data_IF_986118724842
#
_entry.id   IF_986118724842
#
_cell.length_a   1.000
_cell.length_b   1.000
_cell.length_c   1.000
_cell.angle_alpha   90.00
_cell.angle_beta   90.00
_cell.angle_gamma   90.00
#
_symmetry.space_group_name_H-M   'P 1'
#
loop_
_entity.id
_entity.type
_entity.pdbx_description
1 polymer ?
#
# COMPACT_ATOMS: atom_id res chain seq x y z
N UNK A 1 -5.64 3.62 26.59
CA UNK A 1 -4.84 2.71 25.83
C UNK A 1 -4.68 2.30 24.21
N UNK A 2 -5.64 2.37 23.22
CA UNK A 2 -5.67 2.58 22.21
C UNK A 2 -4.87 3.52 21.32
N UNK A 3 -4.87 4.68 22.00
CA UNK A 3 -4.94 6.17 21.24
C UNK A 3 -2.92 5.76 21.83
N UNK A 4 -2.60 5.71 23.03
CA UNK A 4 -1.28 5.56 23.50
C UNK A 4 -0.30 4.37 22.45
N UNK A 5 -1.04 3.34 22.26
CA UNK A 5 -0.64 2.67 20.90
C UNK A 5 -0.09 2.99 19.75
N UNK A 6 -1.08 3.63 19.43
CA UNK A 6 -0.98 4.56 18.17
C UNK A 6 -0.30 5.34 17.65
N UNK A 7 0.14 6.56 19.07
CA UNK A 7 1.54 7.61 19.49
C UNK A 7 2.61 6.68 19.16
N UNK A 8 2.44 5.55 19.82
CA UNK A 8 3.80 4.84 19.32
C UNK A 8 4.42 4.39 18.24
N UNK A 9 3.09 3.79 17.85
CA UNK A 9 3.11 3.59 16.52
C UNK A 9 4.20 3.75 15.55
N UNK A 10 3.06 5.43 15.50
CA UNK A 10 3.69 6.46 14.71
C UNK A 10 5.38 7.11 14.77
N UNK A 11 5.50 7.25 16.22
CA UNK A 11 7.28 7.70 16.35
C UNK A 11 7.79 6.21 16.15
N UNK A 12 7.41 5.12 16.53
CA UNK A 12 7.86 4.21 15.50
C UNK A 12 8.61 4.32 14.15
N UNK A 13 7.54 4.66 13.39
CA UNK A 13 7.75 5.14 11.91
C UNK A 13 8.81 5.95 11.65
N UNK A 14 8.24 7.45 12.22
CA UNK A 14 9.00 8.64 11.93
C UNK A 14 10.55 8.51 12.67
N UNK A 15 10.88 7.70 13.84
CA UNK A 15 12.18 7.12 14.01
C UNK A 15 12.90 6.32 13.07
N UNK A 16 12.05 5.58 12.34
CA UNK A 16 12.77 4.68 11.40
C UNK A 16 13.33 5.41 10.08
N UNK A 17 12.34 6.74 10.13
CA UNK A 17 12.38 7.74 8.62
C UNK A 17 13.91 8.48 9.24
N UNK A 18 13.71 8.77 10.36
CA UNK A 18 15.34 9.58 10.61
C UNK A 18 16.41 8.58 10.74
N UNK A 19 16.35 7.46 10.80
CA UNK A 19 17.50 6.55 11.22
C UNK A 19 18.08 6.13 9.87
N UNK A 20 17.19 6.11 8.56
CA UNK A 20 17.54 6.00 7.50
C UNK A 20 18.13 6.72 6.91
N UNK A 21 18.22 8.51 7.27
CA UNK A 21 18.59 9.42 7.19
C UNK A 21 20.04 9.94 7.35
N UNK A 22 20.08 9.43 8.80
CA UNK A 22 21.37 9.31 9.79
C UNK A 22 22.53 8.42 8.76
N UNK A 23 22.24 7.07 8.30
CA UNK A 23 22.90 6.04 8.19
C UNK A 23 23.00 7.04 6.09
N UNK A 24 22.53 7.87 5.60
CA UNK A 24 22.56 8.08 4.33
C UNK A 24 22.01 7.08 3.34
N UNK A 25 21.32 6.42 4.29
CA UNK A 25 20.27 5.42 3.25
C UNK A 25 18.95 6.32 3.28
N UNK A 26 19.43 6.62 1.61
CA UNK A 26 18.02 7.32 1.29
C UNK A 26 17.22 6.76 0.34
N UNK A 27 16.29 6.01 0.88
CA UNK A 27 15.69 5.00 0.18
C UNK A 27 14.75 4.74 -1.03
N UNK A 28 14.74 6.28 -1.23
CA UNK A 28 14.18 6.65 -2.33
C UNK A 28 15.34 7.15 -3.34
N UNK A 29 16.85 6.73 -2.93
CA UNK A 29 17.82 7.05 -3.81
C UNK A 29 17.69 5.73 -4.40
N UNK A 30 18.30 4.69 -3.32
CA UNK A 30 18.18 3.54 -3.64
C UNK A 30 17.66 2.37 -4.70
N UNK A 31 16.44 3.48 -5.09
CA UNK A 31 15.48 2.68 -5.75
C UNK A 31 15.79 2.96 -7.49
N UNK A 32 16.55 4.33 -7.74
CA UNK A 32 16.46 4.81 -9.21
C UNK A 32 17.82 4.26 -9.85
N UNK A 33 19.30 4.21 -9.17
CA UNK A 33 19.98 3.37 -9.78
C UNK A 33 20.80 2.24 -8.73
N UNK A 34 20.51 1.37 -8.35
CA UNK A 34 21.10 0.27 -8.21
C UNK A 34 21.61 -1.11 -8.81
N UNK A 35 22.41 -0.02 -10.36
CA UNK A 35 23.20 -1.03 -11.11
C UNK A 35 24.50 -0.73 -10.60
N UNK A 36 25.05 -1.01 -9.05
CA UNK A 36 25.96 -1.78 -8.70
C UNK A 36 26.20 -2.88 -9.21
N UNK A 37 27.25 -2.99 -10.39
CA UNK A 37 27.35 -4.46 -10.53
C UNK A 37 28.13 -5.47 -9.26
N UNK A 38 27.61 -5.57 -8.95
CA UNK A 38 28.29 -6.85 -7.70
C UNK A 38 28.82 -7.72 -8.92
N UNK A 39 30.49 -7.94 -8.94
CA UNK A 39 31.23 -9.41 -9.34
C UNK A 39 31.25 -10.16 -8.01
N UNK A 40 31.25 -11.77 -8.81
CA UNK A 40 31.29 -12.68 -8.23
C UNK A 40 32.31 -12.75 -8.15
N UNK A 41 33.14 -13.92 -6.98
CA UNK A 41 34.53 -14.59 -7.13
C UNK A 41 35.39 -14.36 -8.12
N UNK A 42 34.48 -15.10 -9.29
CA UNK A 42 35.58 -14.71 -10.23
C UNK A 42 34.99 -13.82 -11.24
N UNK A 43 34.99 -12.97 -10.77
CA UNK A 43 35.10 -11.41 -11.71
C UNK A 43 33.96 -11.25 -12.70
N UNK A 44 32.91 -12.10 -12.71
CA UNK A 44 31.59 -11.77 -13.55
C UNK A 44 31.22 -11.05 -12.97
N UNK A 45 30.44 -10.49 -14.12
CA UNK A 45 29.43 -9.39 -13.45
C UNK A 45 28.00 -9.78 -13.40
N UNK A 46 27.79 -9.20 -11.81
CA UNK A 46 26.05 -10.31 -11.61
C UNK A 46 25.25 -9.19 -12.01
N UNK A 47 24.45 -10.05 -12.51
CA UNK A 47 23.09 -8.83 -13.22
C UNK A 47 22.57 -7.85 -11.46
N UNK A 48 22.71 -6.81 -12.31
CA UNK A 48 22.08 -6.14 -11.38
C UNK A 48 20.41 -6.66 -10.56
N UNK A 49 20.60 -6.57 -9.11
CA UNK A 49 19.46 -6.54 -8.32
C UNK A 49 18.64 -5.57 -8.61
N UNK A 50 17.41 -5.85 -9.15
CA UNK A 50 16.30 -4.93 -9.00
C UNK A 50 16.02 -4.92 -7.64
N UNK A 51 15.44 -3.66 -7.35
CA UNK A 51 15.16 -3.54 -5.96
C UNK A 51 13.46 -3.12 -5.63
N UNK A 52 12.81 -3.27 -7.22
CA UNK A 52 11.77 -3.19 -6.83
C UNK A 52 11.09 -4.13 -8.22
N UNK A 53 10.43 -5.12 -8.31
CA UNK A 53 9.97 -6.33 -9.22
C UNK A 53 8.39 -6.31 -9.46
N UNK A 54 7.54 -6.48 -10.45
CA UNK A 54 6.58 -7.41 -10.25
C UNK A 54 6.53 -8.82 -10.70
N UNK A 55 5.85 -9.34 -9.99
CA UNK A 55 5.31 -10.75 -9.94
C UNK A 55 3.66 -10.97 -10.35
N UNK A 56 3.35 -12.06 -11.18
CA UNK A 56 2.29 -12.39 -11.84
C UNK A 56 1.96 -13.79 -11.00
N UNK A 57 0.39 -13.60 -10.56
CA UNK A 57 -0.03 -14.35 -10.08
C UNK A 57 -1.61 -15.07 -10.43
N UNK A 58 -1.62 -16.20 -11.28
CA UNK A 58 -3.03 -16.56 -11.69
C UNK A 58 -3.32 -16.74 -10.88
N UNK A 59 -4.92 -16.67 -10.71
CA UNK A 59 -6.26 -16.94 -9.93
C UNK A 59 -7.10 -17.71 -10.72
N UNK A 60 -8.10 -18.32 -10.29
CA UNK A 60 -9.56 -18.62 -10.83
C UNK A 60 -9.97 -18.28 -11.97
N UNK A 61 -11.15 -18.33 -12.82
CA UNK A 61 -10.99 -17.83 -13.90
C UNK A 61 -10.51 -16.81 -14.48
N UNK A 62 -9.17 -16.93 -14.69
CA UNK A 62 -8.51 -16.69 -15.97
C UNK A 62 -7.91 -15.21 -15.49
N UNK A 63 -8.40 -14.82 -14.12
CA UNK A 63 -7.56 -13.59 -13.21
C UNK A 63 -5.96 -13.48 -13.08
N UNK A 64 -5.57 -12.51 -13.92
CA UNK A 64 -4.05 -12.47 -13.26
C UNK A 64 -3.86 -10.86 -12.54
N UNK A 65 -3.35 -11.53 -10.90
CA UNK A 65 -3.19 -10.49 -9.94
C UNK A 65 -1.83 -10.13 -10.52
N UNK A 66 -1.36 -8.99 -10.12
CA UNK A 66 0.28 -8.30 -10.05
C UNK A 66 0.42 -7.71 -9.05
N UNK A 67 1.53 -8.31 -8.43
CA UNK A 67 2.08 -7.79 -7.48
C UNK A 67 3.37 -7.13 -7.16
N UNK A 68 3.61 -5.82 -6.35
CA UNK A 68 4.81 -5.44 -6.66
C UNK A 68 5.80 -5.85 -5.28
N UNK A 69 6.66 -6.15 -5.68
CA UNK A 69 7.90 -6.76 -4.54
C UNK A 69 8.98 -5.12 -4.39
N UNK A 70 8.43 -5.03 -3.29
CA UNK A 70 9.71 -3.78 -2.90
C UNK A 70 10.39 -4.89 -2.11
N UNK A 71 11.90 -3.70 -1.60
CA UNK A 71 13.19 -4.49 -1.13
C UNK A 71 12.64 -4.57 0.71
N UNK A 72 13.49 -5.24 1.22
CA UNK A 72 13.41 -5.62 2.72
C UNK A 72 13.72 -4.14 3.53
N UNK A 73 14.47 -3.45 3.11
CA UNK A 73 14.64 -1.99 3.93
C UNK A 73 12.93 -1.08 3.90
N UNK A 74 12.32 -0.97 2.47
CA UNK A 74 11.23 -0.41 2.26
C UNK A 74 10.19 -1.11 3.23
N UNK A 75 9.86 -2.17 3.38
CA UNK A 75 9.12 -3.11 4.34
C UNK A 75 9.38 -2.76 5.44
N UNK A 76 10.61 -2.68 5.81
CA UNK A 76 11.15 -2.61 7.55
C UNK A 76 10.62 -1.17 7.76
N UNK A 77 11.22 -0.10 7.15
CA UNK A 77 10.12 1.36 7.46
C UNK A 77 9.03 1.15 7.20
N UNK A 78 8.24 0.70 6.49
CA UNK A 78 6.93 0.75 6.74
C UNK A 78 5.78 -0.21 7.83
N UNK A 79 6.43 -0.85 8.11
CA UNK A 79 6.25 -1.26 8.71
C UNK A 79 5.40 -1.19 10.00
N UNK A 80 5.56 0.07 10.91
CA UNK A 80 5.11 0.74 11.92
C UNK A 80 4.05 1.48 11.33
N UNK A 81 4.43 1.73 10.21
CA UNK A 81 2.90 2.46 9.70
C UNK A 81 2.12 2.09 9.24
N UNK A 82 2.33 0.49 8.78
CA UNK A 82 1.43 -0.45 8.30
C UNK A 82 0.64 -0.88 9.66
N UNK A 83 1.31 -1.01 10.78
CA UNK A 83 0.91 -1.70 11.89
C UNK A 83 -0.07 -0.21 12.60
N UNK A 84 0.51 0.98 12.60
CA UNK A 84 -0.56 2.10 13.17
C UNK A 84 -1.68 2.46 11.77
N UNK A 85 -1.71 2.37 10.45
CA UNK A 85 -3.06 2.16 9.95
C UNK A 85 -3.94 0.88 10.56
N UNK A 86 -3.42 -0.07 10.70
CA UNK A 86 -4.34 -1.47 10.88
C UNK A 86 -5.24 -1.53 12.16
N UNK A 87 -4.42 -1.00 13.39
CA UNK A 87 -4.96 -0.19 14.44
C UNK A 87 -6.16 0.80 14.16
N UNK A 88 -5.99 1.48 13.77
CA UNK A 88 -7.00 2.16 13.20
C UNK A 88 -8.18 1.64 12.77
N UNK A 89 -8.09 0.56 11.24
CA UNK A 89 -8.74 0.02 11.05
C UNK A 89 -9.62 -0.74 11.71
N UNK A 90 -8.98 -1.21 12.71
CA UNK A 90 -9.29 -2.35 13.59
C UNK A 90 -10.82 -1.46 14.53
N UNK A 91 -10.54 0.12 14.70
CA UNK A 91 -11.54 0.36 15.15
C UNK A 91 -12.80 1.27 14.83
N UNK A 92 -12.78 0.69 13.23
CA UNK A 92 -13.85 1.58 13.02
C UNK A 92 -14.96 0.44 12.92
N UNK A 93 -16.44 0.16 13.14
CA UNK A 93 -17.18 -0.51 13.28
C UNK A 93 -17.32 -1.06 12.02
N UNK A 94 -17.55 -0.31 10.70
CA UNK A 94 -17.71 -1.17 9.68
C UNK A 94 -16.75 -1.51 8.86
N UNK A 95 -15.40 -1.58 9.01
CA UNK A 95 -14.80 -2.19 8.33
C UNK A 95 -14.75 -3.33 8.91
N UNK A 96 -14.37 -4.46 7.68
CA UNK A 96 -14.47 -5.96 6.98
C UNK A 96 -12.70 -6.34 7.24
N UNK A 97 -12.10 -5.36 7.35
CA UNK A 97 -10.27 -6.49 7.02
C UNK A 97 -10.20 -7.51 8.06
N UNK A 98 -10.44 -7.38 9.67
CA UNK A 98 -10.42 -8.44 9.79
C UNK A 98 -11.19 -9.67 10.71
N UNK A 99 -12.63 -9.21 9.98
CA UNK A 99 -13.58 -10.04 10.63
C UNK A 99 -14.83 -9.66 9.55
N UNK A 100 -14.62 -10.58 8.21
CA UNK A 100 -15.42 -10.24 7.04
C UNK A 100 -16.72 -11.07 7.40
N UNK A 101 -17.14 -12.21 8.72
CA UNK A 101 -18.11 -12.71 8.59
C UNK A 101 -19.48 -11.97 9.42
N UNK A 102 -18.70 -11.37 10.19
CA UNK A 102 -18.99 -10.45 11.07
C UNK A 102 -19.91 -9.14 9.95
N UNK A 103 -19.33 -8.58 9.47
CA UNK A 103 -19.02 -7.59 8.32
C UNK A 103 -20.63 -7.76 7.55
N UNK A 104 -20.71 -9.44 6.85
CA UNK A 104 -21.41 -9.74 6.23
C UNK A 104 -22.67 -9.74 7.48
N UNK A 105 -22.64 -10.51 8.29
CA UNK A 105 -23.66 -10.68 9.07
C UNK A 105 -24.39 -9.17 9.27
N UNK A 106 -23.71 -8.07 9.30
CA UNK A 106 -24.22 -6.59 9.90
C UNK A 106 -25.47 -6.31 8.20
N UNK A 107 -24.30 -6.50 7.30
CA UNK A 107 -25.13 -6.37 5.78
C UNK A 107 -26.68 -6.73 6.16
N UNK A 108 -26.48 -8.11 6.23
CA UNK A 108 -28.02 -8.91 6.55
C UNK A 108 -28.72 -8.50 7.06
N UNK A 109 -28.46 -8.15 8.08
CA UNK A 109 -29.25 -7.74 9.08
C UNK A 109 -29.94 -5.91 8.81
N UNK A 110 -29.34 -5.07 8.35
CA UNK A 110 -29.33 -3.94 7.64
C UNK A 110 -30.51 -4.22 6.36
N UNK A 111 -29.80 -4.80 5.47
CA UNK A 111 -30.70 -5.27 4.22
C UNK A 111 -32.00 -6.12 4.66
N UNK A 112 -32.18 -6.46 5.68
CA UNK A 112 -33.56 -7.25 6.43
C UNK A 112 -34.55 -6.34 6.31
N UNK A 113 -33.98 -5.07 7.24
CA UNK A 113 -34.82 -3.88 7.47
C UNK A 113 -35.04 -3.08 6.56
N UNK A 114 -33.91 -3.08 5.32
CA UNK A 114 -34.62 -1.85 4.89
C UNK A 114 -35.26 -2.56 3.33
N UNK A 115 -35.14 -3.84 2.65
CA UNK A 115 -35.47 -4.19 2.21
C UNK A 115 -34.72 -4.50 0.84
N UNK A 116 -33.59 -3.77 1.02
CA UNK A 116 -32.56 -3.81 -0.46
C UNK A 116 -31.23 -3.83 0.36
N UNK A 117 -29.65 -3.81 -0.48
CA UNK A 117 -28.72 -3.78 -0.79
C UNK A 117 -27.80 -3.52 -1.98
N UNK A 118 -27.05 -2.79 -1.65
CA UNK A 118 -26.00 -2.30 -2.67
C UNK A 118 -24.92 -2.97 -2.61
N UNK A 119 -24.19 -3.63 -4.02
CA UNK A 119 -22.96 -4.20 -3.60
C UNK A 119 -21.82 -3.35 -4.52
N UNK A 120 -20.74 -2.99 -4.83
CA UNK A 120 -19.84 -2.57 -5.86
C UNK A 120 -18.84 -3.34 -5.35
N UNK A 121 -18.18 -3.30 -6.64
CA UNK A 121 -16.59 -3.88 -6.94
C UNK A 121 -15.83 -2.53 -7.22
N UNK A 122 -14.54 -2.63 -6.84
CA UNK A 122 -13.45 -2.02 -7.11
C UNK A 122 -12.33 -2.66 -8.40
N UNK A 123 -12.40 -2.02 -9.34
CA UNK A 123 -11.35 -2.86 -10.49
C UNK A 123 -9.88 -2.17 -9.61
N UNK A 124 -9.46 -3.15 -9.84
CA UNK A 124 -7.95 -2.77 -9.73
C UNK A 124 -7.62 -1.72 -8.53
N UNK A 125 -8.04 -1.63 -7.93
CA UNK A 125 -8.23 -0.72 -6.57
C UNK A 125 -7.07 0.41 -6.15
N UNK A 126 -5.83 -1.01 -5.92
CA UNK A 126 -4.57 -0.18 -5.34
C UNK A 126 -4.25 0.45 -6.74
N UNK A 127 -3.96 0.41 -8.20
CA UNK A 127 -3.21 0.51 -8.64
C UNK A 127 -4.39 1.99 -9.53
N UNK A 128 -5.75 2.33 -9.00
CA UNK A 128 -6.46 3.28 -10.02
C UNK A 128 -6.28 4.41 -8.36
N UNK A 129 -6.91 3.59 -7.14
CA UNK A 129 -6.99 5.26 -5.68
C UNK A 129 -5.95 6.09 -5.85
N UNK A 130 -5.79 7.40 -6.43
CA UNK A 130 -4.93 8.19 -6.46
C UNK A 130 -4.50 8.73 -5.38
N UNK A 131 -2.78 8.09 -5.29
CA UNK A 131 -1.96 8.31 -4.11
C UNK A 131 -1.93 9.56 -3.79
N UNK A 132 -1.97 10.65 -4.34
CA UNK A 132 -1.96 12.02 -3.67
C UNK A 132 -3.42 12.31 -2.84
N UNK A 133 -4.76 11.91 -3.03
CA UNK A 133 -5.66 11.98 -2.21
C UNK A 133 -4.97 11.34 -0.76
N UNK A 134 -4.70 9.69 -1.05
CA UNK A 134 -3.81 8.96 -0.19
C UNK A 134 -2.78 9.76 0.97
N UNK A 135 -2.09 10.41 0.61
CA UNK A 135 -1.26 11.45 0.77
C UNK A 135 -1.61 12.14 1.76
N UNK A 136 -2.80 13.41 1.36
CA UNK A 136 -3.67 14.42 1.48
C UNK A 136 -3.85 14.07 2.79
N UNK A 137 -4.81 12.64 3.37
CA UNK A 137 -5.24 11.95 4.35
C UNK A 137 -4.33 11.40 5.44
N UNK A 138 -3.34 11.10 4.82
CA UNK A 138 -2.00 10.66 5.82
C UNK A 138 -1.51 11.73 6.29
N UNK A 139 -1.48 12.88 5.49
CA UNK A 139 -0.57 14.33 6.08
C UNK A 139 -1.40 14.59 7.51
N UNK A 140 -2.49 14.39 7.55
CA UNK A 140 -3.47 14.55 8.97
C UNK A 140 -3.23 13.72 10.16
N UNK A 141 -2.75 12.39 9.80
CA UNK A 141 -2.31 11.87 10.87
C UNK A 141 -0.90 11.52 11.29
N UNK A 142 0.31 11.97 10.77
CA UNK A 142 1.54 11.97 10.44
C UNK A 142 2.20 13.26 10.09
N UNK A 143 1.53 14.14 9.66
CA UNK A 143 2.42 14.75 9.10
C UNK A 143 2.68 15.16 7.80
N UNK A 144 2.71 16.17 7.02
CA UNK A 144 2.98 16.31 5.75
C UNK A 144 4.42 15.68 4.96
N UNK A 145 5.29 15.95 5.55
CA UNK A 145 6.89 15.48 5.13
C UNK A 145 6.53 14.07 5.28
N UNK A 146 6.31 13.26 6.19
CA UNK A 146 6.33 11.98 6.39
C UNK A 146 4.99 11.25 6.02
N UNK A 147 3.99 11.71 5.24
CA UNK A 147 3.28 11.28 4.33
C UNK A 147 3.68 11.41 2.47
N UNK A 148 4.19 12.46 2.99
CA UNK A 148 4.82 12.60 1.00
C UNK A 148 6.34 11.28 1.02
N UNK A 149 7.01 11.30 2.14
CA UNK A 149 8.07 10.31 1.67
C UNK A 149 7.43 9.08 1.82
N UNK A 150 6.34 8.61 2.70
CA UNK A 150 5.85 7.40 2.43
C UNK A 150 5.48 6.67 0.82
N UNK A 151 4.74 8.12 0.15
CA UNK A 151 4.14 8.13 -1.47
C UNK A 151 5.59 8.00 -2.24
N UNK A 152 6.55 8.67 -1.82
CA UNK A 152 7.81 8.71 -2.40
C UNK A 152 8.91 7.12 -2.60
N UNK A 153 9.23 6.44 -1.36
CA UNK A 153 8.81 5.11 -0.79
C UNK A 153 8.21 4.14 -2.03
N UNK A 154 7.13 4.40 -2.29
CA UNK A 154 6.19 3.58 -2.94
C UNK A 154 5.91 3.48 -4.43
N UNK A 155 6.16 4.91 -4.99
CA UNK A 155 5.94 5.46 -6.42
C UNK A 155 7.04 5.75 -6.65
N UNK A 156 7.57 6.12 -6.47
CA UNK A 156 9.24 7.07 -7.19
C UNK A 156 10.34 6.01 -7.37
N UNK A 157 9.63 4.90 -7.60
CA UNK A 157 10.74 3.67 -8.03
C UNK A 157 10.21 2.99 -9.85
N UNK A 158 11.19 2.45 -10.01
CA UNK A 158 10.81 1.34 -11.19
C UNK A 158 10.63 0.44 -10.67
N UNK A 159 9.71 -0.54 -11.72
CA UNK A 159 9.12 -2.13 -10.77
C UNK A 159 9.50 -2.61 -12.77
N UNK A 160 10.77 -3.64 -12.30
CA UNK A 160 11.15 -4.78 -13.03
C UNK A 160 10.03 -6.03 -13.57
N UNK A 161 9.16 -6.33 -14.47
CA UNK A 161 8.89 -7.94 -15.09
C UNK A 161 9.60 -8.16 -16.03
N UNK A 162 9.99 -9.41 -15.62
CA UNK A 162 11.01 -10.43 -16.58
C UNK A 162 9.97 -11.02 -16.86
N UNK A 163 9.71 -11.68 -18.38
CA UNK A 163 8.69 -12.20 -19.10
C UNK A 163 9.74 -13.16 -20.22
N UNK A 164 9.28 -14.36 -20.85
CA UNK A 164 9.79 -14.72 -21.80
C UNK A 164 9.36 -14.11 -23.32
N UNK A 165 10.26 -13.94 -24.04
CA UNK A 165 9.76 -13.68 -25.46
C UNK A 165 10.69 -14.64 -26.54
N UNK A 166 9.51 -15.87 -26.40
CA UNK A 166 10.48 -17.14 -27.07
C UNK A 166 10.83 -17.53 -26.11
N UNK A 167 12.48 -17.52 -26.70
CA UNK A 167 14.01 -18.25 -25.97
C UNK A 167 14.55 -16.99 -25.12
N UNK A 168 14.07 -16.19 -25.24
CA UNK A 168 15.12 -14.90 -24.52
C UNK A 168 13.96 -14.31 -23.69
N UNK A 169 14.95 -13.42 -22.41
CA UNK A 169 14.26 -13.17 -21.25
C UNK A 169 14.13 -11.33 -21.47
N UNK A 170 13.08 -11.23 -21.85
CA UNK A 170 13.01 -9.59 -21.62
C UNK A 170 12.62 -9.53 -20.11
N UNK A 171 13.01 -7.61 -19.68
CA UNK A 171 12.52 -7.31 -18.67
C UNK A 171 12.30 -6.19 -18.93
N UNK A 172 10.78 -5.65 -18.68
CA UNK A 172 10.15 -4.07 -18.86
C UNK A 172 10.43 -3.53 -17.34
N UNK A 173 10.16 -2.06 -17.75
CA UNK A 173 10.32 -1.14 -16.64
C UNK A 173 9.04 -0.62 -16.25
N UNK A 174 8.37 -0.88 -15.30
CA UNK A 174 6.96 -0.05 -14.71
C UNK A 174 7.17 1.13 -14.01
N UNK A 175 6.40 2.37 -14.26
CA UNK A 175 6.19 2.91 -11.91
C UNK A 175 4.92 3.68 -12.29
N UNK A 176 4.61 3.60 -11.17
CA UNK A 176 3.20 3.74 -10.72
C UNK A 176 3.17 5.47 -10.74
N UNK A 177 1.59 5.60 -11.73
CA UNK A 177 1.70 6.96 -11.91
C UNK A 177 0.18 7.68 -11.59
N UNK A 178 -0.40 6.38 -10.90
CA UNK A 178 -1.66 6.87 -10.25
C UNK A 178 -2.24 6.83 -8.75
N UNK A 179 -2.12 4.93 -8.57
CA UNK A 179 -2.12 4.41 -7.34
C UNK A 179 -0.71 3.99 -6.80
N UNK A 180 -0.78 2.81 -6.05
CA UNK A 180 0.44 2.51 -5.07
C UNK A 180 0.58 0.92 -5.61
N UNK A 181 1.93 0.35 -5.51
CA UNK A 181 1.93 -0.75 -5.64
C UNK A 181 1.50 -2.14 -4.38
N UNK A 182 0.98 -2.39 -5.03
CA UNK A 182 -0.20 -3.48 -4.22
C UNK A 182 1.08 -4.83 -3.73
N UNK A 183 1.19 -5.32 -2.34
CA UNK A 183 2.31 -5.53 -1.99
C UNK A 183 3.33 -5.34 -0.68
N UNK A 184 3.59 -3.70 -1.34
CA UNK A 184 4.44 -2.89 -0.06
C UNK A 184 3.53 -3.04 1.14
N UNK A 185 3.93 -3.19 2.06
CA UNK A 185 3.57 -2.68 3.41
C UNK A 185 2.76 -1.41 3.79
N UNK A 186 1.67 -1.31 4.54
CA UNK A 186 0.55 -0.15 5.20
C UNK A 186 -0.15 0.07 3.36
N UNK A 187 -0.17 -0.41 2.00
CA UNK A 187 -0.63 -0.43 0.79
C UNK A 187 -1.78 -0.51 1.37
N UNK A 188 -2.39 -1.49 1.60
CA UNK A 188 -3.68 -1.98 1.61
C UNK A 188 -4.57 -1.80 2.44
N UNK A 189 -3.84 -1.04 3.58
CA UNK A 189 -4.33 -0.86 4.60
C UNK A 189 -4.60 0.99 4.52
N UNK A 190 -4.00 1.67 3.66
CA UNK A 190 -3.85 3.02 3.14
C UNK A 190 -5.57 3.10 2.20
N UNK A 191 -5.78 2.30 1.44
CA UNK A 191 -6.16 2.05 0.54
C UNK A 191 -7.79 1.94 1.64
N UNK A 192 -7.88 0.74 2.58
CA UNK A 192 -8.85 0.65 3.24
C UNK A 192 -9.19 2.04 3.51
N UNK A 193 -8.74 2.52 4.33
CA UNK A 193 -9.05 3.57 5.35
C UNK A 193 -9.29 4.95 4.58
N UNK A 194 -8.73 4.99 3.05
CA UNK A 194 -9.06 6.23 1.78
C UNK A 194 -10.27 5.94 1.35
N UNK A 195 -10.72 4.88 1.35
CA UNK A 195 -12.00 4.11 0.49
C UNK A 195 -13.10 4.48 1.73
N UNK A 196 -12.79 4.43 3.19
CA UNK A 196 -13.89 4.14 3.94
C UNK A 196 -14.32 5.83 4.67
N UNK A 197 -12.95 6.84 4.24
CA UNK A 197 -13.16 8.35 4.26
C UNK A 197 -14.29 8.99 3.08
N UNK A 198 -13.73 8.69 1.74
CA UNK A 198 -14.34 8.68 0.74
C UNK A 198 -16.03 8.02 0.63
N UNK A 199 -16.44 7.39 1.26
CA UNK A 199 -17.84 6.44 1.68
C UNK A 199 -18.44 7.54 2.89
N UNK A 200 -17.89 7.55 3.35
CA UNK A 200 -17.97 9.00 4.92
C UNK A 200 -18.51 10.56 4.21
N UNK A 201 -17.40 10.89 3.39
CA UNK A 201 -17.89 11.88 2.93
C UNK A 201 -18.79 11.94 2.16
N UNK A 202 -19.01 10.82 0.86
CA UNK A 202 -19.86 10.75 0.15
C UNK A 202 -21.75 10.96 0.89
N UNK A 203 -21.69 10.23 2.13
CA UNK A 203 -23.03 9.73 3.05
C UNK A 203 -22.60 11.51 3.90
N UNK A 204 -22.05 12.33 4.12
CA UNK A 204 -22.05 13.62 4.47
C UNK A 204 -22.59 14.26 3.22
N UNK A 205 -22.25 14.36 2.36
CA UNK A 205 -23.10 15.18 1.14
C UNK A 205 -24.36 14.79 0.57
N UNK A 206 -25.54 13.85 1.36
CA UNK A 206 -26.09 12.84 0.66
C UNK A 206 -27.35 13.55 2.07
N UNK A 207 -26.51 12.79 3.41
CA UNK A 207 -27.37 12.76 4.45
C UNK A 207 -26.31 13.66 5.31
N UNK A 208 -27.32 14.28 6.32
CA UNK A 208 -26.58 15.13 7.54
C UNK A 208 -26.43 13.79 8.07
N UNK A 209 -25.17 13.30 8.40
CA UNK A 209 -24.80 12.39 9.50
C UNK A 209 -23.42 11.11 8.83
N UNK A 210 -23.38 10.26 9.41
CA UNK A 210 -21.99 9.65 9.43
C UNK A 210 -23.00 8.30 8.77
N UNK A 211 -22.26 7.55 7.94
CA UNK A 211 -22.36 6.04 7.22
C UNK A 211 -22.48 5.53 8.48
N UNK A 212 -23.28 4.44 8.83
CA UNK A 212 -22.88 3.67 10.49
C UNK A 212 -23.37 2.06 9.23
#
# INVERSE_FOLDING_TARGET
>A
MAAMKMEELRKQFLNCLQAADAFNIQPWQCTTKVVTYAQDSYGNRLKPVAVGQLSCKEEAAGKVRVFAMVDIWTQSVLKPLHDFLFSILKSIPNDATFDQNAAVERCFTKARKSGCSFGYDLSAATDRLPVRLQVSILSSLIGRPAARLWAELLVNRDYYLSHKKGQVMETDSFRYSVGQPMGALSSWAMLALTHHLLVQYACSRVRKGTFS
#
